data_IF_985330680164
#
_entry.id   IF_985330680164
#
_cell.length_a   1.000
_cell.length_b   1.000
_cell.length_c   1.000
_cell.angle_alpha   90.00
_cell.angle_beta   90.00
_cell.angle_gamma   90.00
#
_symmetry.space_group_name_H-M   'P 1'
#
loop_
_entity.id
_entity.type
_entity.pdbx_description
1 polymer ?
#
# COMPACT_ATOMS: atom_id res chain seq x y z
N UNK A 1 6.84 3.23 1.70
CA UNK A 1 7.42 3.92 3.29
C UNK A 1 6.14 3.38 4.13
N UNK A 2 5.77 3.27 5.25
CA UNK A 2 4.81 3.24 6.24
C UNK A 2 4.86 3.22 7.43
N UNK A 3 5.58 4.90 7.78
CA UNK A 3 6.33 5.34 9.23
C UNK A 3 7.30 4.62 9.54
N UNK A 4 7.55 4.98 11.09
CA UNK A 4 8.62 4.22 11.79
C UNK A 4 8.22 3.25 12.74
N UNK A 5 7.18 3.10 13.55
CA UNK A 5 6.61 2.38 14.13
C UNK A 5 5.26 1.90 13.94
N UNK A 6 4.73 2.18 13.35
CA UNK A 6 2.97 2.05 12.61
C UNK A 6 2.17 2.78 13.62
N UNK A 7 2.43 3.93 14.32
CA UNK A 7 1.63 4.78 15.02
C UNK A 7 0.70 5.43 13.68
N UNK A 8 -0.24 6.15 14.26
CA UNK A 8 -1.83 6.60 13.83
C UNK A 8 -0.74 8.40 13.76
N UNK A 9 -1.01 9.03 12.39
CA UNK A 9 -0.47 10.42 12.02
C UNK A 9 -1.20 11.41 13.28
N UNK A 10 -2.38 10.79 13.47
CA UNK A 10 -2.95 11.92 14.33
C UNK A 10 -2.25 12.43 15.87
N UNK A 11 -1.28 11.24 16.51
CA UNK A 11 -0.76 11.06 17.68
C UNK A 11 0.64 12.16 17.72
N UNK A 12 1.02 12.32 16.32
CA UNK A 12 2.33 12.79 16.23
C UNK A 12 2.65 14.23 15.33
N UNK A 13 3.25 15.26 15.67
CA UNK A 13 3.30 16.38 15.74
C UNK A 13 4.01 16.26 13.73
N UNK A 14 4.25 17.49 13.25
CA UNK A 14 4.86 17.37 11.87
C UNK A 14 5.95 17.47 11.89
N UNK A 15 6.57 18.25 13.03
CA UNK A 15 8.12 17.53 12.88
C UNK A 15 8.69 16.54 13.34
N UNK A 16 7.67 16.05 14.46
CA UNK A 16 8.01 14.70 14.58
C UNK A 16 8.13 13.63 13.73
N UNK A 17 6.81 13.72 12.79
CA UNK A 17 6.34 12.90 11.51
C UNK A 17 7.66 12.80 10.60
N UNK A 18 8.16 14.15 10.23
CA UNK A 18 8.80 14.65 9.00
C UNK A 18 10.79 13.60 9.98
N UNK A 19 10.63 13.96 10.63
CA UNK A 19 11.98 13.25 11.21
C UNK A 19 11.69 12.02 10.98
N UNK A 20 10.95 11.06 11.78
CA UNK A 20 10.58 10.25 11.05
C UNK A 20 10.49 9.05 9.71
N UNK A 21 9.96 9.95 9.33
CA UNK A 21 10.04 9.82 7.56
C UNK A 21 11.12 10.05 7.08
N UNK A 22 12.19 10.84 7.72
CA UNK A 22 14.00 10.65 6.74
C UNK A 22 14.21 9.69 7.47
N UNK A 23 14.05 8.96 8.68
CA UNK A 23 15.33 8.31 9.04
C UNK A 23 14.59 7.18 8.64
N UNK A 24 13.35 6.79 8.72
CA UNK A 24 13.07 5.32 7.63
C UNK A 24 13.18 5.87 6.19
N UNK A 25 13.07 6.42 5.44
CA UNK A 25 13.46 6.55 3.99
C UNK A 25 14.88 6.35 3.82
N UNK A 26 16.26 7.24 4.34
CA UNK A 26 17.40 7.05 4.45
C UNK A 26 17.38 5.20 4.57
N UNK A 27 17.06 4.67 6.13
CA UNK A 27 16.91 3.06 6.42
C UNK A 27 16.79 2.19 5.27
N UNK A 28 15.61 2.73 4.64
CA UNK A 28 15.05 1.67 3.38
C UNK A 28 15.98 1.99 2.22
N UNK A 29 16.45 3.09 2.03
CA UNK A 29 17.23 3.52 0.54
C UNK A 29 19.20 2.50 1.21
N UNK A 30 19.38 2.84 2.59
CA UNK A 30 20.52 1.92 2.96
C UNK A 30 20.05 0.46 2.61
N UNK A 31 18.90 0.20 3.53
CA UNK A 31 18.93 -1.72 2.85
C UNK A 31 18.63 -1.85 1.55
N UNK A 32 17.67 -1.39 0.62
CA UNK A 32 17.56 -1.70 -0.51
C UNK A 32 18.19 -0.89 -1.62
N UNK A 33 18.54 0.22 -1.44
CA UNK A 33 19.98 0.63 -2.70
C UNK A 33 18.64 1.41 -3.52
N UNK A 34 17.64 1.90 -3.22
CA UNK A 34 16.54 2.62 -3.64
C UNK A 34 15.34 3.76 -2.20
N UNK A 35 15.92 4.88 -2.42
CA UNK A 35 15.17 5.82 -1.99
C UNK A 35 13.16 5.45 -1.72
N UNK A 36 12.47 5.57 -0.98
CA UNK A 36 10.81 4.99 -1.34
C UNK A 36 10.46 6.52 -2.16
N UNK A 37 9.76 6.29 -2.66
CA UNK A 37 8.85 7.01 -2.96
C UNK A 37 7.30 7.58 -2.85
N UNK A 38 7.20 6.85 -2.40
CA UNK A 38 5.55 6.52 -1.95
C UNK A 38 5.24 6.27 -0.17
N UNK A 39 4.67 7.50 0.26
CA UNK A 39 4.31 7.11 1.97
C UNK A 39 2.68 6.62 1.75
N UNK A 40 2.67 5.48 2.66
CA UNK A 40 0.81 5.16 3.28
C UNK A 40 0.82 5.16 4.40
N UNK A 41 -0.10 6.04 4.79
CA UNK A 41 0.13 6.36 6.30
C UNK A 41 -0.86 4.90 6.78
N UNK A 42 0.36 4.34 7.89
CA UNK A 42 -0.49 3.76 8.86
C UNK A 42 -2.53 3.74 8.78
N UNK A 43 -2.96 2.85 9.14
CA UNK A 43 -4.16 2.37 9.81
C UNK A 43 -4.77 3.62 8.09
N UNK A 44 -4.71 3.96 7.10
CA UNK A 44 -5.00 4.48 6.12
C UNK A 44 -5.16 6.06 6.56
N UNK A 45 -5.10 6.48 7.96
CA UNK A 45 -5.35 7.88 8.32
C UNK A 45 -4.84 8.63 7.43
N UNK A 46 -4.82 9.40 6.72
CA UNK A 46 -4.50 10.72 6.10
C UNK A 46 -4.98 11.79 7.18
N UNK A 47 -3.63 12.80 7.60
CA UNK A 47 -3.97 14.36 7.55
C UNK A 47 -3.20 14.83 6.89
N UNK A 48 -3.80 16.67 6.89
CA UNK A 48 -2.63 17.62 6.61
C UNK A 48 -1.62 17.54 7.27
N UNK A 49 -1.72 17.19 8.51
CA UNK A 49 0.04 17.04 8.71
C UNK A 49 0.42 16.30 8.37
N UNK A 50 0.45 14.95 8.03
CA UNK A 50 0.83 14.12 7.63
C UNK A 50 1.29 14.08 5.88
N UNK A 51 0.49 14.70 5.46
CA UNK A 51 0.63 14.93 4.02
C UNK A 51 2.24 15.95 3.80
N UNK A 52 1.79 17.00 4.74
CA UNK A 52 2.78 18.42 4.94
C UNK A 52 4.06 17.28 4.80
N UNK A 53 4.14 16.87 5.96
CA UNK A 53 5.64 16.29 6.40
C UNK A 53 6.12 15.06 5.22
N UNK A 54 5.25 14.75 4.70
CA UNK A 54 5.30 13.34 3.72
C UNK A 54 6.04 14.23 2.30
N UNK A 55 5.63 15.57 2.54
CA UNK A 55 5.80 16.68 0.97
C UNK A 55 7.51 17.48 1.36
N UNK A 56 7.70 17.44 2.62
CA UNK A 56 8.77 17.60 3.20
C UNK A 56 9.97 16.81 2.82
N UNK A 57 9.93 15.63 2.85
CA UNK A 57 10.85 14.53 2.71
C UNK A 57 10.72 14.03 1.11
N UNK A 58 9.69 14.81 -0.04
CA UNK A 58 9.57 14.07 -1.57
C UNK A 58 8.61 12.51 -1.00
N UNK A 59 8.09 12.18 -0.48
CA UNK A 59 7.12 11.38 -0.22
C UNK A 59 5.81 11.79 -0.92
N UNK A 60 5.02 10.86 -1.34
CA UNK A 60 4.14 11.16 -2.54
C UNK A 60 2.70 9.99 -1.44
N UNK A 61 1.70 10.64 -0.62
CA UNK A 61 0.81 10.04 -0.48
C UNK A 61 -0.02 8.81 -1.13
N UNK A 62 -0.38 7.57 -0.96
CA UNK A 62 -1.28 6.71 -1.51
C UNK A 62 -1.97 5.55 -0.71
N UNK A 63 -3.04 5.64 -1.14
CA UNK A 63 -4.01 4.81 -0.30
C UNK A 63 -3.96 3.60 -1.16
N UNK A 64 -5.51 2.89 -0.97
CA UNK A 64 -6.14 1.94 -1.88
C UNK A 64 -7.35 2.28 -2.46
N UNK A 65 -7.73 1.70 -3.03
CA UNK A 65 -9.25 1.45 -3.60
C UNK A 65 -9.70 0.40 -3.18
N UNK A 66 -9.50 -0.83 -3.07
CA UNK A 66 -9.87 -2.01 -2.74
C UNK A 66 -9.28 -2.66 -1.70
N UNK A 67 -9.48 -3.60 -0.56
CA UNK A 67 -8.65 -4.68 0.20
C UNK A 67 -9.49 -5.46 0.45
N UNK A 68 -8.75 -6.30 1.13
CA UNK A 68 -8.65 -7.62 1.45
C UNK A 68 -9.17 -8.32 2.79
N UNK A 69 -9.60 -7.32 3.91
CA UNK A 69 -9.62 -7.69 5.17
C UNK A 69 -8.42 -8.80 5.82
N UNK A 70 -7.64 -8.75 5.32
CA UNK A 70 -6.88 -9.85 5.30
C UNK A 70 -5.98 -9.96 7.19
N UNK A 71 -6.17 -8.82 7.29
CA UNK A 71 -5.76 -8.53 9.14
C UNK A 71 -6.10 -9.11 10.03
N UNK A 72 -7.95 -9.55 9.92
CA UNK A 72 -8.77 -10.33 10.59
C UNK A 72 -8.36 -11.53 11.13
N UNK A 73 -8.32 -12.08 12.17
CA UNK A 73 -8.67 -13.39 12.54
C UNK A 73 -9.62 -14.38 11.87
N UNK A 74 -10.33 -13.58 11.32
CA UNK A 74 -11.53 -14.44 10.49
C UNK A 74 -11.32 -14.75 9.01
N UNK A 75 -10.39 -14.13 8.66
CA UNK A 75 -10.15 -13.91 7.62
C UNK A 75 -9.32 -15.21 6.49
N UNK A 76 -10.26 -15.63 5.69
CA UNK A 76 -9.97 -17.24 4.74
C UNK A 76 -9.33 -16.91 3.60
N UNK A 77 -8.57 -17.29 2.77
CA UNK A 77 -7.96 -16.72 1.48
C UNK A 77 -9.45 -17.06 0.80
N UNK A 78 -10.60 -17.50 0.58
CA UNK A 78 -11.68 -17.22 -0.19
C UNK A 78 -12.74 -15.83 0.56
N UNK A 79 -12.55 -15.59 1.42
CA UNK A 79 -13.40 -14.46 2.35
C UNK A 79 -12.07 -12.93 1.89
N UNK A 80 -11.20 -12.91 1.30
CA UNK A 80 -10.65 -11.98 0.91
C UNK A 80 -10.70 -11.83 -0.33
N UNK A 81 -10.64 -13.34 -0.89
CA UNK A 81 -10.94 -12.76 -2.96
C UNK A 81 -12.21 -12.24 -3.25
N UNK A 82 -13.00 -12.80 -2.29
CA UNK A 82 -14.57 -12.21 -2.44
C UNK A 82 -14.75 -10.86 -1.75
N UNK A 83 -14.00 -10.26 -0.69
CA UNK A 83 -13.79 -8.89 -0.11
C UNK A 83 -13.18 -8.07 -1.58
N UNK A 84 -11.97 -8.38 -2.06
CA UNK A 84 -11.49 -7.48 -3.22
C UNK A 84 -12.19 -7.51 -4.41
N UNK A 85 -12.32 -8.85 -4.82
CA UNK A 85 -13.64 -9.07 -6.02
C UNK A 85 -14.91 -8.31 -5.93
N UNK A 86 -15.22 -7.84 -5.16
CA UNK A 86 -16.52 -7.12 -4.49
C UNK A 86 -16.41 -5.11 -4.98
N UNK A 87 -15.09 -5.17 -5.42
CA UNK A 87 -14.66 -3.72 -5.00
C UNK A 87 -14.10 -3.39 -6.62
N UNK A 88 -13.88 -1.66 -6.71
CA UNK A 88 -13.30 -1.89 -8.45
C UNK A 88 -11.48 -1.63 -7.79
N UNK A 89 -11.02 -2.29 -8.95
CA UNK A 89 -10.11 -3.14 -8.83
C UNK A 89 -9.26 -2.43 -10.14
N UNK A 90 -9.83 -2.01 -11.02
CA UNK A 90 -9.09 -1.71 -12.35
C UNK A 90 -8.51 -0.44 -12.12
N UNK A 91 -7.31 -0.32 -12.43
CA UNK A 91 -6.67 1.50 -12.58
C UNK A 91 -6.54 1.53 -10.67
N UNK A 92 -7.10 1.12 -10.13
CA UNK A 92 -6.75 1.29 -8.76
C UNK A 92 -5.76 0.51 -7.69
N UNK A 93 -5.55 0.73 -6.37
CA UNK A 93 -4.08 -0.12 -5.76
C UNK A 93 -4.90 -1.38 -4.52
N UNK A 94 -4.59 -2.95 -4.67
CA UNK A 94 -4.91 -3.36 -3.41
C UNK A 94 -4.16 -3.08 -2.38
N UNK A 95 -5.07 -3.22 -0.94
CA UNK A 95 -4.63 -3.32 0.46
C UNK A 95 -4.53 -4.30 0.81
N UNK A 96 -3.71 -5.50 0.81
CA UNK A 96 -2.87 -6.47 1.64
C UNK A 96 -1.86 -6.61 2.44
N UNK A 97 -1.62 -7.56 3.48
CA UNK A 97 -0.51 -7.86 4.10
C UNK A 97 0.25 -8.68 4.46
N UNK A 98 1.53 -8.72 4.38
CA UNK A 98 2.38 -9.89 4.58
C UNK A 98 3.04 -9.91 5.76
N UNK A 99 2.69 -8.81 6.36
CA UNK A 99 2.71 -9.34 8.28
C UNK A 99 1.94 -9.55 9.19
N UNK A 100 1.83 -10.01 10.36
CA UNK A 100 0.80 -9.83 11.60
C UNK A 100 1.27 -8.58 12.73
N UNK A 101 2.33 -8.20 12.63
CA UNK A 101 2.60 -6.99 13.92
C UNK A 101 2.00 -6.15 14.38
N UNK A 102 0.92 -5.88 13.50
CA UNK A 102 -0.25 -5.31 13.85
C UNK A 102 -1.56 -5.49 13.52
N UNK A 103 -1.89 -6.87 13.27
CA UNK A 103 -3.08 -7.61 12.57
C UNK A 103 -3.27 -8.66 13.78
N UNK A 104 -3.71 -9.93 13.19
CA UNK A 104 -4.63 -11.12 13.84
C UNK A 104 -3.35 -11.76 13.75
N UNK A 105 -2.86 -12.88 15.01
CA UNK A 105 -1.89 -13.30 14.56
C UNK A 105 -1.55 -14.73 13.36
N UNK A 106 -0.93 -14.81 12.63
CA UNK A 106 -1.06 -15.67 11.40
C UNK A 106 -1.97 -14.93 10.15
N UNK A 107 -2.52 -13.84 10.59
CA UNK A 107 -3.30 -13.23 9.40
C UNK A 107 -2.85 -13.13 7.70
N UNK A 108 -1.41 -13.46 7.77
CA UNK A 108 -0.57 -13.09 6.75
C UNK A 108 -0.89 -14.44 5.53
N UNK A 109 -1.57 -15.72 6.23
CA UNK A 109 -1.75 -16.55 5.27
C UNK A 109 -2.32 -16.54 4.87
N UNK A 110 -3.75 -15.69 4.92
CA UNK A 110 -5.31 -15.73 4.20
C UNK A 110 -4.58 -15.18 3.09
N UNK A 111 -3.59 -13.91 3.30
CA UNK A 111 -3.18 -13.14 1.68
C UNK A 111 -2.25 -14.55 0.84
N UNK A 112 -1.51 -14.73 1.23
CA UNK A 112 -1.05 -15.89 0.63
C UNK A 112 -1.70 -17.01 -0.11
N UNK A 113 -2.77 -17.43 0.95
CA UNK A 113 -3.62 -18.21 -0.11
C UNK A 113 -4.55 -17.57 -0.95
N UNK A 114 -5.01 -16.56 -1.10
CA UNK A 114 -6.04 -15.59 -1.93
C UNK A 114 -4.84 -15.11 -3.07
N UNK A 115 -3.67 -14.98 -2.82
CA UNK A 115 -2.75 -13.76 -3.59
C UNK A 115 -2.90 -14.96 -5.40
N UNK A 116 -2.42 -15.87 -5.80
CA UNK A 116 -2.43 -16.89 -6.59
C UNK A 116 -4.03 -16.58 -7.65
N UNK A 117 -5.01 -16.89 -7.09
CA UNK A 117 -6.36 -16.88 -7.66
C UNK A 117 -6.93 -14.90 -8.12
N UNK A 118 -6.27 -14.26 -7.19
CA UNK A 118 -6.40 -13.15 -7.42
C UNK A 118 -5.68 -12.68 -8.97
N UNK A 119 -4.42 -12.91 -8.86
CA UNK A 119 -3.54 -13.25 -9.87
C UNK A 119 -4.24 -13.20 -10.97
N UNK A 120 -4.28 -14.71 -11.24
CA UNK A 120 -5.19 -15.68 -12.28
C UNK A 120 -6.10 -14.86 -12.33
N UNK A 121 -7.02 -14.42 -11.96
CA UNK A 121 -8.18 -13.58 -12.11
C UNK A 121 -8.54 -12.20 -13.13
N UNK A 122 -7.50 -11.61 -12.51
CA UNK A 122 -7.35 -10.11 -12.77
C UNK A 122 -6.01 -10.46 -14.36
N UNK A 123 -5.43 -11.44 -14.90
CA UNK A 123 -4.70 -11.88 -16.01
C UNK A 123 -5.61 -12.29 -17.17
N UNK A 124 -7.03 -13.31 -16.40
CA UNK A 124 -7.85 -13.19 -17.20
C UNK A 124 -8.92 -12.42 -18.12
N UNK A 125 -8.56 -11.33 -16.79
CA UNK A 125 -9.67 -10.09 -17.15
C UNK A 125 -8.90 -9.12 -18.18
N UNK A 126 -7.50 -9.49 -18.64
CA UNK A 126 -6.77 -8.55 -18.97
C UNK A 126 -5.83 -7.27 -18.30
N UNK A 127 -5.73 -7.59 -17.44
CA UNK A 127 -5.45 -6.68 -16.38
C UNK A 127 -3.64 -7.18 -16.15
N UNK A 128 -2.55 -6.34 -16.35
CA UNK A 128 -1.85 -5.86 -15.97
C UNK A 128 -1.63 -5.85 -14.17
N UNK A 129 -1.08 -6.56 -13.37
CA UNK A 129 -0.87 -6.37 -11.98
C UNK A 129 1.08 -5.49 -11.98
N UNK A 130 1.32 -4.47 -11.15
CA UNK A 130 2.69 -4.34 -11.45
C UNK A 130 2.36 -3.29 -10.29
N UNK A 131 4.07 -3.07 -9.71
CA UNK A 131 4.46 -2.46 -8.83
C UNK A 131 3.80 -0.65 -9.37
N UNK A 132 3.49 0.38 -8.25
CA UNK A 132 2.84 1.85 -8.19
C UNK A 132 3.77 2.78 -9.34
N UNK A 133 5.02 2.48 -9.43
CA UNK A 133 5.66 3.43 -10.11
C UNK A 133 5.49 3.14 -11.81
N UNK A 134 4.20 2.22 -12.17
CA UNK A 134 3.87 1.86 -13.26
C UNK A 134 2.47 2.31 -13.45
N UNK A 135 1.74 2.85 -11.91
CA UNK A 135 0.46 2.98 -12.08
C UNK A 135 0.11 4.61 -12.31
N UNK A 136 -0.60 5.10 -12.83
CA UNK A 136 -1.36 6.17 -13.82
C UNK A 136 0.12 6.92 -14.60
N UNK A 137 0.91 6.15 -15.33
CA UNK A 137 1.46 6.13 -16.67
C UNK A 137 0.69 6.10 -17.47
N UNK A 138 0.52 7.42 -18.54
CA UNK A 138 -0.12 7.65 -19.41
C UNK A 138 0.83 5.84 -20.43
N UNK A 139 -0.26 5.16 -20.62
CA UNK A 139 0.02 4.59 -22.03
C UNK A 139 -0.80 4.74 -22.84
N UNK A 140 -0.18 6.13 -23.37
CA UNK A 140 -0.32 5.82 -25.28
C UNK A 140 -1.68 6.25 -25.32
N UNK A 141 -2.20 7.57 -25.13
CA UNK A 141 -3.31 8.10 -25.98
C UNK A 141 -2.54 9.39 -27.18
N UNK A 142 -1.74 9.67 -27.06
CA UNK A 142 -0.47 10.11 -28.39
C UNK A 142 0.53 9.53 -28.81
N UNK A 143 0.20 8.54 -29.82
CA UNK A 143 1.26 8.32 -30.51
C UNK A 143 0.59 8.11 -31.61
N UNK A 144 1.38 9.31 -32.88
CA UNK A 144 0.76 9.42 -34.54
C UNK A 144 -0.26 10.45 -34.64
N UNK A 145 0.02 10.88 -35.90
CA UNK A 145 1.33 10.60 -36.88
C UNK A 145 2.41 12.09 -36.46
#
# INVERSE_FOLDING_TARGET
>A
MHGWDHMTPLVRSRRRMREEMRRTADLIELASGAAPRWYRPPFGVMSRTATLAAADVGLRPVLWTAWGRDWSSRATGPSVINAVRRQPARGGTILLHDADTASAPGSWRSTLEALPELLAGWRSEDLTVGPLRGHGGLFSLWAGP
#
